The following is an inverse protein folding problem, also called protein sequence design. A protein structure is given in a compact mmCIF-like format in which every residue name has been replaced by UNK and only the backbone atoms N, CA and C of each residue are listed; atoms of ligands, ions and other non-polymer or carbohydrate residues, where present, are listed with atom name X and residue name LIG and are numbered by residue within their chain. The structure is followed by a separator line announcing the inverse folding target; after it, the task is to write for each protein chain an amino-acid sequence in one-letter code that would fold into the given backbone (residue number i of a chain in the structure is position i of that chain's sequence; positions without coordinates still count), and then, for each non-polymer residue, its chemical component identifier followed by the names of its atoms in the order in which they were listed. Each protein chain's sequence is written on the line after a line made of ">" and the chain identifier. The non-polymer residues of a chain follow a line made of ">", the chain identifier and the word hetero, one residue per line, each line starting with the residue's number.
data_IF_627799376281
#
_entry.id   IF_627799376281
#
_cell.length_a   1.000
_cell.length_b   1.000
_cell.length_c   1.000
_cell.angle_alpha   90.00
_cell.angle_beta   90.00
_cell.angle_gamma   90.00
#
_symmetry.space_group_name_H-M   'P 1'
#
loop_
_entity.id
_entity.type
_entity.pdbx_description
1 polymer ?
#
# COMPACT_ATOMS: atom_id res chain seq x y z
N UNK A 1 0.72 -22.19 -9.77
CA UNK A 1 1.57 -21.80 -9.10
C UNK A 1 0.97 -21.59 -8.01
N UNK A 2 1.21 -22.41 -6.76
CA UNK A 2 0.48 -22.12 -5.18
C UNK A 2 0.70 -20.53 -4.71
N UNK A 3 -0.14 -20.50 -4.35
CA UNK A 3 0.04 -19.04 -3.57
C UNK A 3 1.48 -18.56 -2.82
N UNK A 4 1.63 -19.81 -2.18
CA UNK A 4 2.65 -20.03 -1.16
C UNK A 4 3.99 -19.85 -2.22
N UNK A 5 3.99 -20.36 -3.22
CA UNK A 5 5.68 -19.76 -4.15
C UNK A 5 5.42 -18.40 -4.82
N UNK A 6 4.17 -17.82 -4.75
CA UNK A 6 4.23 -16.31 -5.54
C UNK A 6 4.63 -15.59 -4.62
N UNK A 7 4.02 -15.89 -3.26
CA UNK A 7 5.02 -14.89 -2.08
C UNK A 7 6.40 -14.78 -1.66
N UNK A 8 6.54 -16.47 -1.51
CA UNK A 8 8.46 -16.52 -1.55
C UNK A 8 9.03 -15.35 -2.37
N UNK A 9 8.92 -15.74 -3.47
CA UNK A 9 9.81 -15.48 -4.51
C UNK A 9 9.45 -13.90 -4.73
N UNK A 10 8.32 -13.35 -4.40
CA UNK A 10 7.49 -11.97 -4.92
C UNK A 10 8.42 -11.22 -3.15
N UNK A 11 8.19 -11.89 -2.03
CA UNK A 11 8.50 -11.58 -0.70
C UNK A 11 9.35 -9.93 -0.81
N UNK A 12 10.28 -9.92 -0.77
CA UNK A 12 10.93 -8.34 -0.75
C UNK A 12 9.94 -6.98 -1.64
N UNK A 13 9.84 -7.85 -2.56
CA UNK A 13 8.96 -7.03 -3.40
C UNK A 13 7.24 -6.64 -2.66
N UNK A 14 6.87 -7.19 -2.92
CA UNK A 14 5.53 -6.91 -1.62
C UNK A 14 5.66 -5.96 -0.64
N UNK A 15 6.54 -6.20 0.30
CA UNK A 15 7.63 -5.28 1.59
C UNK A 15 7.93 -3.69 1.31
N UNK A 16 8.87 -3.85 -0.09
CA UNK A 16 9.13 -2.91 -0.46
C UNK A 16 8.25 -1.89 -1.02
N UNK A 17 7.15 -2.53 -2.04
CA UNK A 17 5.82 -1.86 -2.58
C UNK A 17 5.02 -1.24 -1.85
N UNK A 18 4.78 -2.41 -0.44
CA UNK A 18 3.98 -1.63 0.69
C UNK A 18 4.80 -1.15 1.64
N UNK A 19 6.26 -1.00 1.40
CA UNK A 19 6.89 0.58 2.48
C UNK A 19 6.90 1.78 1.42
N UNK A 20 6.82 1.58 0.09
CA UNK A 20 6.80 2.48 -1.19
C UNK A 20 5.08 3.52 -0.36
N UNK A 21 4.57 2.61 -0.24
CA UNK A 21 3.13 3.86 0.06
C UNK A 21 3.14 4.46 1.49
N UNK A 22 3.99 4.60 2.55
CA UNK A 22 4.04 5.09 3.67
C UNK A 22 4.37 6.35 3.71
N UNK A 23 5.52 6.46 2.34
CA UNK A 23 5.66 7.81 2.01
C UNK A 23 4.00 9.32 1.99
N UNK A 24 3.18 8.83 1.91
CA UNK A 24 1.65 9.28 2.08
C UNK A 24 1.67 9.45 3.61
N UNK A 25 1.80 8.62 4.48
CA UNK A 25 1.24 8.74 6.03
C UNK A 25 2.11 10.04 6.58
N UNK A 26 3.81 9.79 6.00
CA UNK A 26 5.09 10.46 6.05
C UNK A 26 4.66 12.10 5.91
N UNK A 27 4.27 11.97 4.49
CA UNK A 27 3.88 13.41 4.38
C UNK A 27 3.03 13.90 5.17
N UNK A 28 1.81 13.35 5.50
CA UNK A 28 0.55 14.05 6.28
C UNK A 28 1.51 14.01 7.75
N UNK A 29 2.03 13.30 8.39
CA UNK A 29 2.82 14.06 9.57
C UNK A 29 3.95 15.20 9.31
N UNK A 30 4.47 15.30 8.38
CA UNK A 30 5.38 16.48 8.37
C UNK A 30 4.66 17.81 7.95
N UNK A 31 3.80 17.83 7.73
CA UNK A 31 2.29 19.35 7.25
C UNK A 31 1.89 19.55 6.06
N UNK A 32 3.14 18.69 4.88
CA UNK A 32 3.46 18.75 3.72
C UNK A 32 1.89 18.80 3.10
N UNK A 33 0.95 17.94 3.37
CA UNK A 33 -0.67 18.14 2.97
C UNK A 33 -1.07 19.12 3.32
N UNK A 34 -0.63 19.83 4.43
CA UNK A 34 -1.89 21.24 4.71
C UNK A 34 -0.84 22.62 3.87
N UNK A 35 0.28 22.40 3.10
CA UNK A 35 0.21 23.65 2.73
C UNK A 35 0.01 23.55 1.06
N UNK A 36 -0.17 22.22 0.65
CA UNK A 36 -1.01 22.00 -0.64
C UNK A 36 -2.49 21.81 -0.58
N UNK A 37 -2.71 21.63 0.33
CA UNK A 37 -4.39 21.77 0.57
C UNK A 37 -4.70 19.95 0.84
N UNK A 38 -5.08 19.22 2.35
CA UNK A 38 -5.06 18.25 2.39
C UNK A 38 -5.62 17.39 1.68
N UNK A 39 -7.20 17.67 0.57
CA UNK A 39 -7.74 16.69 -0.34
C UNK A 39 -7.00 16.31 -1.05
N UNK A 40 -6.23 17.63 -1.74
CA UNK A 40 -5.89 17.40 -3.26
C UNK A 40 -4.38 16.31 -3.19
N UNK A 41 -3.65 16.84 -1.94
CA UNK A 41 -2.37 15.94 -1.56
C UNK A 41 -3.09 14.16 -1.56
N UNK A 42 -3.68 14.02 -0.81
CA UNK A 42 -4.38 13.08 -0.31
C UNK A 42 -4.50 12.13 -2.17
N UNK A 43 -5.39 12.43 -3.18
CA UNK A 43 -5.80 12.39 -4.19
C UNK A 43 -4.68 12.12 -5.21
N UNK A 44 -3.49 12.78 -4.80
CA UNK A 44 -1.94 13.28 -5.63
C UNK A 44 -1.26 11.60 -4.92
N UNK A 45 -1.26 11.70 -3.78
CA UNK A 45 -0.19 10.68 -3.59
C UNK A 45 -1.05 9.45 -3.54
N UNK A 46 -2.33 9.01 -3.71
CA UNK A 46 -2.91 7.84 -3.94
C UNK A 46 -2.42 7.50 -5.28
N UNK A 47 -2.94 8.60 -6.54
CA UNK A 47 -2.50 7.95 -7.71
C UNK A 47 -0.80 7.95 -7.90
N UNK A 48 0.42 8.57 -7.37
CA UNK A 48 1.81 8.46 -7.29
C UNK A 48 2.13 7.04 -6.80
N UNK A 49 1.54 7.30 -5.68
CA UNK A 49 2.03 5.51 -5.42
C UNK A 49 0.93 4.55 -6.12
N UNK A 50 -0.37 4.54 -6.98
CA UNK A 50 -0.79 3.61 -7.62
C UNK A 50 0.11 3.09 -8.57
N UNK A 51 0.59 4.69 -9.47
CA UNK A 51 1.50 4.55 -10.67
C UNK A 51 2.32 4.00 -10.17
N UNK A 52 3.32 3.74 -9.16
CA UNK A 52 4.61 3.69 -8.85
C UNK A 52 4.54 2.19 -8.75
N UNK A 53 3.11 1.28 -7.96
CA UNK A 53 2.97 0.20 -7.97
C UNK A 53 3.29 -0.52 -9.28
N UNK A 54 2.28 0.07 -10.23
CA UNK A 54 1.55 -0.33 -11.60
C UNK A 54 3.07 -0.54 -12.42
N UNK A 55 3.81 0.89 -12.62
CA UNK A 55 5.08 0.43 -13.03
C UNK A 55 5.88 -0.15 -12.96
N UNK A 56 6.51 -0.15 -11.52
CA UNK A 56 7.57 -1.22 -10.93
C UNK A 56 6.84 -2.62 -11.27
N UNK A 57 5.72 -3.55 -11.03
CA UNK A 57 5.08 -4.42 -11.50
C UNK A 57 5.03 -4.55 -12.76
N UNK A 58 4.69 -3.83 -13.70
CA UNK A 58 4.76 -4.01 -15.20
C UNK A 58 6.01 -4.40 -15.56
N UNK A 59 7.06 -3.21 -15.41
CA UNK A 59 8.47 -3.13 -15.80
C UNK A 59 9.45 -4.76 -15.36
N UNK A 60 8.91 -4.95 -14.13
CA UNK A 60 9.34 -6.33 -13.60
C UNK A 60 8.89 -7.86 -14.32
N UNK A 61 7.86 -7.45 -14.75
CA UNK A 61 6.70 -8.80 -15.87
C UNK A 61 6.29 -9.79 -14.63
N UNK A 62 6.09 -9.75 -13.58
CA UNK A 62 5.61 -9.96 -12.28
C UNK A 62 4.52 -10.97 -12.55
N UNK A 63 4.73 -12.20 -13.19
CA UNK A 63 3.62 -13.28 -13.72
C UNK A 63 2.32 -13.32 -12.70
N UNK A 64 2.29 -12.75 -11.73
CA UNK A 64 0.98 -13.24 -10.57
C UNK A 64 0.70 -11.50 -9.74
N UNK A 65 0.56 -10.35 -11.18
CA UNK A 65 0.60 -8.93 -10.56
C UNK A 65 -0.67 -8.77 -9.32
N UNK A 66 -1.72 -9.23 -9.74
CA UNK A 66 -2.70 -8.75 -8.56
C UNK A 66 -2.56 -9.14 -7.53
N UNK A 67 -1.84 -10.36 -6.92
CA UNK A 67 -1.46 -11.50 -5.66
C UNK A 67 -0.60 -10.51 -5.29
N UNK A 68 0.55 -10.14 -5.85
CA UNK A 68 1.68 -9.32 -5.18
C UNK A 68 1.02 -8.19 -4.91
N UNK A 69 0.43 -7.06 -5.87
CA UNK A 69 -0.24 -6.09 -4.88
C UNK A 69 -1.04 -6.23 -4.21
N UNK A 70 -2.27 -7.29 -3.64
CA UNK A 70 -2.69 -7.51 -3.07
C UNK A 70 -2.22 -7.50 -1.39
N UNK A 71 -0.72 -8.36 -1.30
CA UNK A 71 -0.77 -8.39 -0.48
C UNK A 71 0.49 -7.11 -0.04
N UNK A 72 1.15 -6.46 -1.32
CA UNK A 72 1.63 -5.07 -0.98
C UNK A 72 0.67 -3.74 -0.32
N UNK A 73 -0.20 -4.18 -0.90
CA UNK A 73 -1.42 -3.34 0.08
C UNK A 73 -1.62 -3.63 1.49
N UNK A 74 -1.83 -5.16 1.67
CA UNK A 74 -1.70 -5.81 3.02
C UNK A 74 -0.54 -5.67 3.81
N UNK A 75 0.65 -5.44 3.27
CA UNK A 75 1.92 -5.03 4.03
C UNK A 75 1.96 -3.49 4.55
N UNK A 76 1.30 -2.83 2.93
CA UNK A 76 1.37 -1.04 3.78
C UNK A 76 0.36 -1.20 5.12
N UNK A 77 -0.99 -1.64 4.89
CA UNK A 77 -1.77 -1.79 6.40
C UNK A 77 -1.38 -2.17 7.15
N UNK A 78 -0.30 -2.97 7.29
CA UNK A 78 -0.03 -3.46 8.81
C UNK A 78 1.16 -2.36 8.80
N UNK A 79 2.03 -1.90 8.23
CA UNK A 79 3.19 -1.26 8.51
C UNK A 79 2.18 0.83 8.90
N UNK A 80 1.19 0.73 8.45
CA UNK A 80 0.78 1.87 9.06
C UNK A 80 0.32 1.65 10.36
N UNK A 81 -0.11 0.72 10.68
CA UNK A 81 -0.37 0.25 12.30
C UNK A 81 0.71 0.27 12.74
N UNK A 82 1.33 -0.06 12.39
CA UNK A 82 2.74 -0.61 13.05
C UNK A 82 3.21 1.21 13.58
N UNK A 83 3.15 2.08 12.72
CA UNK A 83 3.55 3.21 12.43
C UNK A 83 3.06 3.68 13.33
N UNK A 84 1.38 3.80 13.15
CA UNK A 84 0.37 4.16 14.04
C UNK A 84 0.71 4.24 15.73
N UNK A 85 0.77 2.92 16.30
CA UNK A 85 0.83 2.53 17.22
C UNK A 85 2.36 3.04 18.40
N UNK A 86 3.41 3.15 16.95
CA UNK A 86 4.87 4.11 17.75
C UNK A 86 4.45 5.15 18.10
N UNK A 87 4.34 5.80 16.90
CA UNK A 87 4.39 7.07 16.41
C UNK A 87 2.72 7.82 17.50
N UNK A 88 2.42 7.43 17.64
CA UNK A 88 0.99 8.20 18.12
C UNK A 88 0.94 8.48 19.70
N UNK A 89 1.49 7.01 20.48
CA UNK A 89 1.47 7.72 21.88
C UNK A 89 2.82 8.46 22.06
N UNK A 90 4.05 8.63 20.83
CA UNK A 90 5.24 9.52 21.45
C UNK A 90 4.97 10.58 21.03
N UNK A 91 4.25 11.40 19.81
CA UNK A 91 3.96 12.78 19.46
C UNK A 91 2.79 13.09 20.18
N UNK A 92 1.52 12.40 20.24
CA UNK A 92 0.14 12.76 21.25
C UNK A 92 -0.23 12.86 22.62
N UNK A 93 0.71 11.45 23.05
CA UNK A 93 0.42 10.99 24.59
C UNK A 93 -0.67 10.14 24.65
N UNK A 94 -1.24 9.57 23.46
CA UNK A 94 -2.03 8.57 23.61
C UNK A 94 -2.32 7.60 22.54
N UNK A 95 -2.42 6.50 22.61
CA UNK A 95 -2.82 5.55 21.35
C UNK A 95 -3.79 5.91 20.63
N UNK A 96 -3.57 6.28 19.36
CA UNK A 96 -4.37 6.45 18.12
C UNK A 96 -4.27 5.46 16.32
N UNK A 97 -5.50 6.05 16.15
CA UNK A 97 -5.40 4.75 15.09
C UNK A 97 -6.26 3.65 15.17
N UNK A 98 -5.73 3.02 14.54
CA UNK A 98 -6.51 1.34 14.33
C UNK A 98 -6.34 0.37 15.35
N UNK A 99 -4.95 0.89 16.46
CA UNK A 99 -5.08 -0.21 17.07
C UNK A 99 -5.97 -0.20 18.18
N UNK A 100 -7.06 1.01 18.29
CA UNK A 100 -7.99 1.27 19.19
C UNK A 100 -8.86 0.79 18.84
N UNK A 101 -9.40 -0.01 17.86
CA UNK A 101 -11.29 -0.30 17.40
C UNK A 101 -10.21 -1.72 16.11
N UNK A 102 -10.49 -2.75 17.23
CA UNK A 102 -10.30 -4.29 16.23
C UNK A 102 -11.05 -4.22 14.59
N UNK A 103 -12.36 -3.56 14.53
CA UNK A 103 -12.66 -3.25 13.42
C UNK A 103 -11.59 -1.85 12.28
N UNK A 104 -11.41 -1.21 13.07
CA UNK A 104 -10.52 -0.15 12.21
C UNK A 104 -8.77 -1.31 11.38
N UNK A 105 -8.80 -2.03 12.45
CA UNK A 105 -7.49 -2.86 11.46
C UNK A 105 -8.34 -3.95 10.32
N UNK A 106 -9.00 -4.24 10.88
CA UNK A 106 -9.77 -5.20 9.47
C UNK A 106 -10.08 -4.17 8.09
N UNK A 107 -10.66 -3.02 8.70
CA UNK A 107 -11.48 -2.02 7.52
C UNK A 107 -9.84 -1.48 6.97
N UNK A 108 -8.73 -1.36 7.86
CA UNK A 108 -7.41 -0.76 6.97
C UNK A 108 -6.98 -2.12 6.04
N UNK A 109 -7.19 -3.21 6.31
CA UNK A 109 -6.62 -4.14 5.47
C UNK A 109 -7.43 -4.78 4.38
N UNK A 110 -8.74 -4.41 4.54
CA UNK A 110 -9.66 -4.52 3.14
C UNK A 110 -9.44 -3.79 2.65
N UNK A 111 -9.47 -2.07 3.11
CA UNK A 111 -9.53 -1.17 1.55
C UNK A 111 -8.46 -1.24 1.08
N UNK A 112 -7.61 -1.67 1.61
CA UNK A 112 -6.38 -1.67 1.22
C UNK A 112 -5.93 -2.79 0.63
N UNK A 113 -6.62 -4.16 0.36
CA UNK A 113 -6.38 -5.10 0.11
C UNK A 113 -7.57 -5.14 -1.24
N UNK A 114 -8.37 -4.38 -1.81
CA UNK A 114 -9.29 -4.02 -2.12
C UNK A 114 -8.44 -2.99 -3.50
N UNK A 115 -7.61 -1.84 -3.40
CA UNK A 115 -6.77 -1.43 -3.81
C UNK A 115 -6.00 -1.96 -4.63
N UNK A 116 -4.94 -2.48 -4.03
CA UNK A 116 -3.84 -3.79 -4.40
C UNK A 116 -4.60 -4.67 -5.62
N UNK A 117 -6.14 -5.22 -5.03
CA UNK A 117 -6.67 -5.84 -6.71
C UNK A 117 -6.61 -5.08 -7.38
N UNK A 118 -7.60 -3.74 -7.47
CA UNK A 118 -7.73 -3.19 -8.85
C UNK A 118 -6.22 -2.71 -9.68
N UNK A 119 -5.66 -1.81 -8.82
CA UNK A 119 -4.01 -1.79 -9.49
C UNK A 119 -3.56 -3.03 -10.00
N UNK A 120 -3.35 -3.96 -9.17
CA UNK A 120 -3.11 -5.66 -9.90
C UNK A 120 -4.13 -6.14 -11.32
N UNK A 121 -5.04 -5.65 -10.83
CA UNK A 121 -5.86 -6.00 -12.30
C UNK A 121 -5.69 -5.32 -13.52
N UNK A 122 -5.82 -4.18 -13.21
CA UNK A 122 -5.01 -3.23 -14.00
C UNK A 122 -3.38 -3.61 -14.84
N UNK A 123 -2.32 -3.91 -13.87
CA UNK A 123 -1.17 -4.46 -14.12
C UNK A 123 -1.22 -5.97 -14.96
N UNK A 124 -2.59 -6.51 -14.65
CA UNK A 124 -2.35 -8.13 -15.19
C UNK A 124 -3.13 -7.68 -16.83
N UNK A 125 -4.23 -6.98 -16.94
CA UNK A 125 -4.89 -6.20 -18.20
C UNK A 125 -3.21 -6.06 -19.64
N UNK A 126 -2.65 -5.31 -18.67
CA UNK A 126 -1.85 -4.36 -19.47
C UNK A 126 -0.38 -5.77 -20.17
N UNK A 127 -0.16 -6.51 -18.76
CA UNK A 127 0.30 -7.66 -19.16
C UNK A 127 0.29 -8.68 -20.33
N UNK A 128 -1.31 -8.82 -19.92
CA UNK A 128 -1.80 -9.25 -21.36
C UNK A 128 -1.77 -8.88 -22.95
N UNK A 129 -1.93 -7.31 -23.01
CA UNK A 129 -1.30 -6.65 -24.10
C UNK A 129 -0.19 -7.07 -24.59
N UNK A 130 0.88 -7.13 -23.46
CA UNK A 130 2.65 -7.10 -23.83
C UNK A 130 3.05 -8.28 -23.90
N UNK A 131 2.02 -9.50 -23.74
CA UNK A 131 2.44 -10.95 -24.22
C UNK A 131 3.42 -10.89 -23.09
N UNK A 132 3.27 -11.22 -21.92
CA UNK A 132 4.17 -11.86 -20.83
C UNK A 132 3.33 -12.28 -19.30
#
# INVERSE_FOLDING_TARGET
>A
MTLSKVLKDNFLLILGLGALALIRPLMKMIGFMDIIGQQFGAILMTILISLAWLVIVVKRKVPNPITVLVFSGMSYALFVIILSGILSPILLGNLQGPLTNPLAIVSVFITNAIWGFVIGGIAKAIGRVQRW
#
